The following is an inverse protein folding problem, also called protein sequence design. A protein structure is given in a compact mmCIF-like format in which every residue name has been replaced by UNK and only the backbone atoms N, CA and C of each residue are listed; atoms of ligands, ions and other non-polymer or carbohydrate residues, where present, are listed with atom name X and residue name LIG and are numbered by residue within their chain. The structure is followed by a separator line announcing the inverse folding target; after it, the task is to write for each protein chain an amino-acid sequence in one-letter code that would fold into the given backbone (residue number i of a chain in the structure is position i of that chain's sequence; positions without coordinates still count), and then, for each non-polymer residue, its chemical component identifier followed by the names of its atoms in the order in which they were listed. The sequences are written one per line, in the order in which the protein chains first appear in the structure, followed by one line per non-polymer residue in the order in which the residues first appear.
data_IF_901318570931
#
_entry.id   IF_901318570931
#
_cell.length_a   1.000
_cell.length_b   1.000
_cell.length_c   1.000
_cell.angle_alpha   90.00
_cell.angle_beta   90.00
_cell.angle_gamma   90.00
#
_symmetry.space_group_name_H-M   'P 1'
#
loop_
_entity.id
_entity.type
_entity.pdbx_description
1 polymer ?
#
# COMPACT_ATOMS: atom_id res chain seq x y z
N UNK A 1 -60.73 11.08 -49.53
CA UNK A 1 -60.71 10.54 -48.06
C UNK A 1 -59.60 10.80 -47.20
N UNK A 2 -59.94 11.28 -45.94
CA UNK A 2 -58.94 11.38 -44.80
C UNK A 2 -58.67 10.42 -43.81
N UNK A 3 -57.69 10.39 -43.53
CA UNK A 3 -56.87 9.73 -42.21
C UNK A 3 -55.72 9.34 -42.17
N UNK A 4 -54.67 10.13 -41.44
CA UNK A 4 -54.36 10.06 -40.23
C UNK A 4 -53.58 8.69 -39.73
N UNK A 5 -52.24 8.74 -39.93
CA UNK A 5 -50.76 8.20 -38.89
C UNK A 5 -51.16 8.11 -37.35
N UNK A 6 -51.32 7.36 -37.04
CA UNK A 6 -50.95 7.71 -35.05
C UNK A 6 -49.81 6.57 -34.98
N UNK A 7 -48.56 6.84 -34.66
CA UNK A 7 -47.80 5.89 -33.87
C UNK A 7 -47.66 6.37 -32.61
N UNK A 8 -47.92 6.26 -31.61
CA UNK A 8 -47.79 7.02 -30.14
C UNK A 8 -46.54 6.49 -30.07
N UNK A 9 -45.39 7.32 -30.07
CA UNK A 9 -44.23 7.08 -29.07
C UNK A 9 -44.35 7.42 -27.98
N UNK A 10 -44.39 6.58 -27.01
CA UNK A 10 -44.15 6.93 -25.68
C UNK A 10 -42.88 7.58 -25.47
N UNK A 11 -43.13 8.60 -24.96
CA UNK A 11 -42.09 9.35 -24.48
C UNK A 11 -42.07 9.56 -22.99
N UNK A 12 -40.94 8.71 -22.55
CA UNK A 12 -40.61 8.87 -21.45
C UNK A 12 -39.71 10.23 -20.67
N UNK A 13 -40.49 10.95 -19.66
CA UNK A 13 -39.92 12.13 -19.32
C UNK A 13 -38.25 11.67 -19.03
N UNK A 14 -37.45 12.34 -20.04
CA UNK A 14 -36.01 12.62 -19.45
C UNK A 14 -35.61 13.60 -18.31
N UNK A 15 -35.00 12.47 -17.22
CA UNK A 15 -34.66 13.42 -16.22
C UNK A 15 -33.62 14.38 -16.83
N UNK A 16 -33.76 15.82 -15.95
CA UNK A 16 -32.87 16.87 -16.59
C UNK A 16 -32.03 16.68 -15.96
N UNK A 17 -30.32 16.53 -17.31
CA UNK A 17 -29.12 15.99 -16.77
C UNK A 17 -28.87 17.08 -16.30
N UNK A 18 -29.07 17.80 -15.00
CA UNK A 18 -27.60 18.68 -14.85
C UNK A 18 -26.03 18.75 -15.00
N UNK A 19 -25.57 19.04 -16.24
CA UNK A 19 -24.25 19.16 -17.02
C UNK A 19 -23.36 20.31 -15.58
N UNK A 20 -23.29 19.57 -14.70
CA UNK A 20 -21.98 20.04 -13.71
C UNK A 20 -21.30 20.07 -14.36
N UNK A 21 -20.75 21.57 -14.90
CA UNK A 21 -19.31 21.86 -15.29
C UNK A 21 -17.77 21.02 -14.67
N UNK A 22 -18.43 20.14 -14.29
CA UNK A 22 -16.93 19.12 -13.94
C UNK A 22 -16.18 19.11 -15.36
N UNK A 23 -15.31 20.18 -15.68
CA UNK A 23 -14.25 19.59 -16.85
C UNK A 23 -13.62 18.37 -16.34
N UNK A 24 -14.30 17.15 -17.16
CA UNK A 24 -14.00 16.16 -16.67
C UNK A 24 -12.15 15.77 -17.14
N UNK A 25 -11.42 16.61 -17.18
CA UNK A 25 -9.71 16.23 -17.85
C UNK A 25 -9.58 16.80 -15.76
N UNK A 26 -10.15 16.19 -15.03
CA UNK A 26 -9.10 15.79 -13.47
C UNK A 26 -7.44 15.30 -14.11
N UNK A 27 -6.33 15.40 -13.88
CA UNK A 27 -5.50 14.71 -14.18
C UNK A 27 -5.67 13.48 -13.84
N UNK A 28 -5.82 12.30 -14.24
CA UNK A 28 -6.15 11.03 -14.03
C UNK A 28 -4.63 10.85 -13.41
N UNK A 29 -5.28 10.78 -12.41
CA UNK A 29 -3.58 10.36 -10.85
C UNK A 29 -3.62 9.08 -11.14
N UNK A 30 -2.67 8.34 -11.02
CA UNK A 30 -2.32 6.85 -11.70
C UNK A 30 -2.61 6.18 -9.91
N UNK A 31 -2.95 4.95 -10.22
CA UNK A 31 -3.20 4.00 -8.54
C UNK A 31 -1.89 4.45 -7.54
N UNK A 32 -1.02 4.19 -8.44
CA UNK A 32 0.79 4.44 -7.56
C UNK A 32 1.07 5.52 -6.90
N UNK A 33 0.37 6.82 -7.88
CA UNK A 33 0.87 8.24 -7.47
C UNK A 33 -0.75 8.17 -5.97
N UNK A 34 -1.92 7.59 -6.39
CA UNK A 34 -2.67 7.97 -5.30
C UNK A 34 -2.30 7.37 -3.92
N UNK A 35 -1.70 6.17 -4.00
CA UNK A 35 -0.87 5.43 -2.86
C UNK A 35 0.27 6.26 -2.56
N UNK A 36 0.79 7.08 -2.90
CA UNK A 36 1.97 7.60 -2.95
C UNK A 36 1.64 9.08 -1.71
N UNK A 37 0.60 9.29 -2.64
CA UNK A 37 -0.19 10.83 -1.85
C UNK A 37 -0.94 10.47 -0.42
N UNK A 38 -1.39 9.19 -0.37
CA UNK A 38 -2.19 8.98 0.63
C UNK A 38 -1.06 8.44 1.79
N UNK A 39 -0.14 7.90 1.62
CA UNK A 39 1.02 7.15 2.38
C UNK A 39 1.93 8.66 2.87
N UNK A 40 2.04 9.45 1.88
CA UNK A 40 2.55 10.74 2.83
C UNK A 40 2.04 11.35 3.53
N UNK A 41 0.08 11.47 3.74
CA UNK A 41 -0.59 12.43 4.24
C UNK A 41 -0.55 11.25 5.79
N UNK A 42 -0.19 9.81 5.90
CA UNK A 42 0.05 9.34 6.84
C UNK A 42 0.99 8.97 7.46
N UNK A 43 2.38 9.12 7.13
CA UNK A 43 3.36 9.88 7.91
C UNK A 43 3.19 10.98 8.53
N UNK A 44 2.86 12.09 7.89
CA UNK A 44 2.43 13.95 8.56
C UNK A 44 1.34 13.42 9.40
N UNK A 45 0.21 12.31 9.59
CA UNK A 45 -0.78 12.21 10.98
C UNK A 45 -0.04 11.76 11.80
N UNK A 46 0.97 10.81 11.73
CA UNK A 46 2.19 10.10 12.52
C UNK A 46 3.12 11.37 13.41
N UNK A 47 3.18 12.47 12.77
CA UNK A 47 4.52 13.32 12.71
C UNK A 47 5.65 12.42 12.62
N UNK A 48 5.97 11.41 12.04
CA UNK A 48 7.11 10.70 11.18
C UNK A 48 7.37 11.59 10.04
N UNK A 49 8.67 11.99 9.80
CA UNK A 49 9.63 12.17 8.36
C UNK A 49 9.10 10.75 7.54
N UNK A 50 8.92 11.08 6.92
CA UNK A 50 8.93 9.55 5.32
C UNK A 50 10.45 9.37 4.99
N UNK A 51 11.01 8.31 4.98
CA UNK A 51 12.20 8.29 4.36
C UNK A 51 12.82 9.20 2.84
N UNK A 52 14.26 9.56 3.51
CA UNK A 52 14.75 10.58 2.64
C UNK A 52 15.16 10.40 1.07
N UNK A 53 14.97 8.88 0.98
CA UNK A 53 14.96 8.36 -0.54
C UNK A 53 13.86 8.68 -1.38
N UNK A 54 13.15 9.09 -0.55
CA UNK A 54 11.75 9.17 -1.48
C UNK A 54 10.94 10.92 -1.54
N UNK A 55 11.92 11.55 -1.22
CA UNK A 55 11.36 12.48 -0.29
C UNK A 55 11.79 13.34 -1.76
N UNK A 56 12.15 12.80 -3.39
CA UNK A 56 12.77 13.77 -4.92
C UNK A 56 11.42 14.52 -4.95
N UNK A 57 12.28 15.80 -5.86
CA UNK A 57 10.76 16.65 -6.06
C UNK A 57 9.60 16.61 -7.13
N UNK A 58 8.56 16.68 -7.02
CA UNK A 58 7.16 16.13 -7.75
C UNK A 58 6.86 14.48 -6.99
N UNK A 59 7.66 14.14 -6.09
CA UNK A 59 7.30 12.43 -5.24
C UNK A 59 6.00 12.97 -4.99
N UNK A 60 5.28 11.66 -5.17
CA UNK A 60 3.36 11.98 -4.37
C UNK A 60 3.90 11.67 -3.46
N UNK A 61 4.93 10.80 -2.52
CA UNK A 61 5.10 10.54 -0.90
C UNK A 61 5.49 11.97 -0.17
N UNK A 62 6.22 12.83 -1.10
CA UNK A 62 6.80 14.04 -0.49
C UNK A 62 5.44 14.95 -0.84
N UNK A 63 4.31 14.77 -1.81
CA UNK A 63 3.46 15.56 -2.09
C UNK A 63 2.44 15.43 -0.84
N UNK A 64 1.96 14.60 -0.52
CA UNK A 64 1.05 14.10 0.73
C UNK A 64 1.66 14.10 2.03
N UNK A 65 2.65 14.14 2.56
CA UNK A 65 3.25 14.68 3.61
C UNK A 65 3.52 16.19 3.54
N UNK A 66 3.77 16.99 3.01
CA UNK A 66 3.94 18.76 2.31
C UNK A 66 2.12 18.89 2.85
N UNK A 67 1.27 18.23 2.08
CA UNK A 67 0.00 18.99 2.09
C UNK A 67 -1.00 18.58 3.78
N UNK A 68 -0.35 17.83 4.51
CA UNK A 68 -0.77 17.23 5.92
C UNK A 68 0.03 17.84 7.22
N UNK A 69 1.17 18.12 7.01
CA UNK A 69 2.22 18.23 8.18
C UNK A 69 1.67 19.57 8.05
N UNK A 70 1.94 20.13 9.51
CA UNK A 70 1.61 21.21 10.71
C UNK A 70 0.23 21.10 11.04
N UNK A 71 -0.31 19.42 11.12
CA UNK A 71 -1.72 19.06 11.86
C UNK A 71 -1.51 19.17 13.34
N UNK A 72 -1.30 19.23 14.40
CA UNK A 72 -1.15 18.82 15.61
C UNK A 72 -1.01 16.83 16.04
N UNK A 73 -0.03 16.44 16.26
CA UNK A 73 0.22 15.11 16.81
C UNK A 73 -0.43 14.80 18.02
N UNK A 74 -1.32 13.81 18.13
CA UNK A 74 -1.89 13.81 19.27
C UNK A 74 -1.28 12.98 20.24
N UNK A 75 -0.49 11.97 19.85
CA UNK A 75 0.35 10.90 20.58
C UNK A 75 1.23 10.44 19.70
N UNK A 76 2.55 10.38 20.00
CA UNK A 76 4.18 9.76 19.23
C UNK A 76 3.77 8.53 18.90
N UNK A 77 4.10 8.32 17.78
CA UNK A 77 4.17 7.12 17.09
C UNK A 77 5.04 5.92 17.51
N UNK A 78 4.14 4.86 17.55
CA UNK A 78 5.26 3.66 18.36
C UNK A 78 5.59 2.93 17.36
N UNK A 79 6.58 1.81 17.86
CA UNK A 79 7.91 1.48 16.76
C UNK A 79 6.70 0.15 15.53
N UNK A 80 5.82 0.06 16.22
CA UNK A 80 5.03 -0.76 15.23
C UNK A 80 4.20 0.05 14.23
N UNK A 81 3.94 1.07 14.70
CA UNK A 81 3.55 2.04 13.15
C UNK A 81 4.43 2.68 12.67
N UNK A 82 5.93 2.90 13.13
CA UNK A 82 7.11 3.20 12.25
C UNK A 82 7.08 2.07 11.03
N UNK A 83 7.29 0.97 11.68
CA UNK A 83 7.53 -0.64 10.40
C UNK A 83 6.68 -0.23 9.91
N UNK A 84 5.03 -0.47 9.95
CA UNK A 84 4.04 -0.76 9.37
C UNK A 84 4.22 0.49 8.36
N UNK A 85 4.36 2.06 8.48
CA UNK A 85 4.77 3.05 7.35
C UNK A 85 6.06 2.49 6.33
N UNK A 86 6.86 1.78 7.20
CA UNK A 86 8.34 1.78 6.26
C UNK A 86 8.08 0.50 5.54
N UNK A 87 7.07 -0.59 5.56
CA UNK A 87 6.47 -1.58 4.99
C UNK A 87 5.94 -1.17 3.73
N UNK A 88 5.00 -0.27 3.97
CA UNK A 88 3.70 0.27 2.98
C UNK A 88 5.07 1.36 2.22
N UNK A 89 5.62 1.91 2.80
CA UNK A 89 6.65 2.82 1.82
C UNK A 89 7.87 1.96 0.77
N UNK A 90 8.02 0.61 1.79
CA UNK A 90 8.34 -0.06 0.74
C UNK A 90 8.21 -0.89 -0.19
N UNK A 91 6.83 -1.40 -0.13
CA UNK A 91 5.88 -2.01 -0.88
C UNK A 91 5.31 -0.86 -2.22
N UNK A 92 4.82 0.02 -1.37
CA UNK A 92 5.08 1.25 -2.95
C UNK A 92 5.92 1.34 -3.82
N UNK A 93 7.37 1.57 -3.30
CA UNK A 93 8.51 1.59 -4.19
C UNK A 93 8.97 0.48 -4.87
N UNK A 94 8.25 -0.37 -4.54
CA UNK A 94 8.34 -1.90 -5.81
C UNK A 94 7.49 -2.11 -6.16
N UNK A 95 6.46 -0.77 -6.03
CA UNK A 95 5.67 -1.48 -7.07
C UNK A 95 4.24 -2.94 -6.55
N UNK A 96 4.35 -3.30 -5.28
CA UNK A 96 4.04 -4.68 -4.57
C UNK A 96 2.35 -3.74 -4.37
N UNK A 97 1.95 -4.75 -4.00
CA UNK A 97 0.59 -4.68 -3.29
C UNK A 97 0.43 -4.72 -1.54
N UNK A 98 -0.24 -3.76 -0.89
CA UNK A 98 0.06 -3.86 0.42
C UNK A 98 -1.29 -3.70 0.82
N UNK A 99 -1.70 -5.38 1.88
CA UNK A 99 -2.92 -5.25 2.46
C UNK A 99 -3.19 -4.94 3.21
N UNK A 100 -3.98 -3.19 3.53
CA UNK A 100 -4.15 -2.96 4.40
C UNK A 100 -5.42 -2.59 5.62
N UNK A 101 -5.70 -3.72 5.34
CA UNK A 101 -7.34 -4.46 6.40
C UNK A 101 -6.67 -5.26 7.27
N UNK A 102 -5.52 -5.85 6.92
CA UNK A 102 -5.14 -7.20 7.60
C UNK A 102 -3.62 -7.06 8.43
N UNK A 103 -3.07 -6.42 7.46
CA UNK A 103 -1.74 -5.89 8.11
C UNK A 103 -2.10 -4.61 8.48
N UNK A 104 -2.31 -4.65 9.57
CA UNK A 104 -2.00 -3.37 11.12
C UNK A 104 -0.80 -3.55 11.54
N UNK A 105 -0.99 -2.20 12.40
CA UNK A 105 0.53 -1.97 13.02
C UNK A 105 0.24 -3.21 14.72
N UNK A 106 -1.13 -3.24 14.52
CA UNK A 106 -1.37 -4.45 15.70
C UNK A 106 -0.78 -6.02 15.63
N UNK A 107 -0.95 -6.18 14.10
CA UNK A 107 -0.77 -7.53 13.42
C UNK A 107 0.93 -7.65 13.51
N UNK A 108 1.57 -6.40 13.24
CA UNK A 108 3.02 -6.39 13.13
C UNK A 108 3.43 -6.54 14.69
N UNK A 109 2.98 -6.26 15.79
CA UNK A 109 3.26 -6.65 17.47
C UNK A 109 3.36 -7.92 17.77
N UNK A 110 1.68 -8.75 17.15
CA UNK A 110 1.62 -9.94 17.00
C UNK A 110 2.95 -11.07 16.53
N UNK A 111 3.76 -10.45 15.57
CA UNK A 111 4.49 -11.43 14.71
C UNK A 111 5.74 -11.07 15.74
N UNK A 112 5.71 -11.19 16.92
CA UNK A 112 6.57 -11.20 17.89
C UNK A 112 7.38 -13.15 18.40
N UNK A 113 8.43 -13.17 17.75
CA UNK A 113 8.53 -15.05 17.66
C UNK A 113 9.93 -14.38 18.01
N UNK A 114 10.36 -15.30 18.46
CA UNK A 114 12.24 -15.96 19.36
C UNK A 114 12.66 -16.93 18.76
N UNK A 115 12.14 -17.53 17.98
CA UNK A 115 12.49 -18.63 17.02
C UNK A 115 12.15 -18.13 15.89
N UNK A 116 13.29 -18.78 14.82
CA UNK A 116 12.65 -17.83 12.98
C UNK A 116 11.91 -18.94 12.78
N UNK A 117 10.96 -18.85 11.55
CA UNK A 117 10.22 -19.54 11.29
C UNK A 117 10.24 -20.79 10.31
N UNK A 118 11.89 -20.52 9.57
CA UNK A 118 12.20 -20.94 8.64
C UNK A 118 13.09 -21.85 8.80
N UNK A 119 14.30 -21.12 9.82
CA UNK A 119 15.61 -22.01 9.97
C UNK A 119 15.82 -22.76 11.33
N UNK A 120 14.44 -22.19 12.24
CA UNK A 120 13.85 -22.66 13.31
C UNK A 120 15.31 -22.10 14.84
N UNK A 121 16.22 -21.31 14.04
CA UNK A 121 17.64 -21.01 15.32
C UNK A 121 16.94 -19.90 16.08
N UNK A 122 17.28 -19.35 16.58
CA UNK A 122 16.85 -18.32 17.92
C UNK A 122 17.15 -17.45 17.19
N UNK A 123 16.33 -16.34 17.29
CA UNK A 123 16.14 -14.62 16.47
C UNK A 123 17.23 -13.93 17.53
N UNK A 124 17.90 -13.71 16.84
CA UNK A 124 19.19 -12.58 17.19
C UNK A 124 18.14 -10.56 17.25
N UNK A 125 18.15 -10.42 17.89
CA UNK A 125 17.43 -8.83 18.49
C UNK A 125 18.18 -8.02 17.17
N UNK A 126 18.74 -7.62 17.12
CA UNK A 126 19.79 -6.85 16.16
C UNK A 126 20.01 -7.41 14.89
N UNK A 127 19.47 -8.74 14.32
CA UNK A 127 19.34 -9.28 13.05
C UNK A 127 18.30 -9.64 12.57
N UNK A 128 17.10 -9.92 13.39
CA UNK A 128 15.97 -10.06 12.92
C UNK A 128 15.38 -9.05 12.39
N UNK A 129 14.57 -9.66 10.71
CA UNK A 129 13.09 -8.55 10.19
C UNK A 129 12.62 -9.19 9.93
N UNK A 130 11.41 -8.60 9.90
CA UNK A 130 10.07 -8.54 9.03
C UNK A 130 10.18 -8.40 7.55
N UNK A 131 10.23 -9.50 6.64
CA UNK A 131 10.30 -9.89 5.75
C UNK A 131 9.05 -10.91 4.87
N UNK A 132 8.89 -10.33 3.88
CA UNK A 132 8.00 -11.51 3.29
C UNK A 132 8.67 -13.01 3.15
N UNK A 133 7.53 -14.30 3.05
CA UNK A 133 8.38 -15.51 2.93
C UNK A 133 8.35 -15.78 1.23
N UNK A 134 7.03 -15.16 0.33
CA UNK A 134 7.34 -15.23 -1.04
C UNK A 134 7.56 -14.09 -1.42
N UNK A 135 8.49 -13.84 -2.06
CA UNK A 135 9.12 -12.51 -2.82
C UNK A 135 8.06 -11.97 -4.01
N UNK A 136 7.63 -13.03 -4.46
CA UNK A 136 6.71 -12.69 -5.79
C UNK A 136 5.29 -11.89 -5.26
N UNK A 137 5.13 -12.62 -3.93
CA UNK A 137 3.85 -12.08 -3.89
C UNK A 137 3.75 -10.54 -3.17
N UNK A 138 2.17 -10.16 -2.63
CA UNK A 138 2.38 -8.91 -2.10
C UNK A 138 2.83 -8.91 -0.63
N UNK A 139 2.55 -7.71 0.10
CA UNK A 139 2.68 -7.55 1.29
C UNK A 139 1.43 -7.86 2.29
N UNK A 140 1.23 -9.41 2.81
CA UNK A 140 -0.05 -9.62 3.06
C UNK A 140 0.36 -10.45 4.69
N UNK A 141 -0.73 -10.05 5.63
CA UNK A 141 -0.25 -10.56 7.03
C UNK A 141 -0.18 -12.22 6.89
N UNK A 142 -0.58 -13.28 6.13
CA UNK A 142 -0.45 -14.28 5.94
C UNK A 142 1.24 -14.42 5.21
N UNK A 143 1.60 -13.70 4.96
CA UNK A 143 3.07 -13.85 3.65
C UNK A 143 4.39 -12.71 4.56
N UNK A 144 3.80 -12.21 5.47
CA UNK A 144 5.36 -11.52 6.55
C UNK A 144 5.27 -12.52 7.81
N UNK A 145 7.21 -12.32 7.89
CA UNK A 145 7.51 -13.57 9.19
C UNK A 145 8.22 -12.64 9.22
N UNK A 146 8.48 -12.62 10.97
CA UNK A 146 9.81 -12.10 11.19
C UNK A 146 10.87 -13.27 11.59
N UNK A 147 12.34 -12.83 10.67
CA UNK A 147 13.20 -13.98 10.61
C UNK A 147 14.25 -13.78 10.58
N UNK A 148 15.52 -14.90 10.72
CA UNK A 148 16.92 -14.46 10.49
C UNK A 148 17.43 -13.82 9.26
N UNK A 149 18.57 -13.28 9.23
CA UNK A 149 19.42 -12.68 8.23
C UNK A 149 19.38 -13.32 7.07
N UNK A 150 20.20 -14.56 8.18
CA UNK A 150 20.54 -16.05 6.75
C UNK A 150 19.23 -16.71 6.25
N UNK A 151 17.94 -16.68 6.60
CA UNK A 151 16.54 -17.29 6.14
C UNK A 151 16.28 -16.21 4.95
N UNK A 152 16.32 -14.88 5.26
CA UNK A 152 16.30 -13.58 4.55
C UNK A 152 17.02 -14.05 2.96
N UNK A 153 18.64 -14.54 3.53
CA UNK A 153 19.38 -14.33 2.35
C UNK A 153 19.57 -15.45 1.77
N UNK A 154 19.29 -16.60 2.30
CA UNK A 154 18.98 -17.96 1.18
C UNK A 154 17.35 -17.63 0.51
N UNK A 155 16.50 -17.01 0.73
CA UNK A 155 15.12 -16.70 0.08
C UNK A 155 15.67 -15.91 -1.07
N UNK A 156 16.62 -15.04 -0.60
CA UNK A 156 17.26 -14.25 -2.26
C UNK A 156 17.79 -15.25 -3.06
N UNK A 157 18.74 -15.97 -2.98
CA UNK A 157 19.65 -16.92 -3.79
C UNK A 157 18.88 -18.23 -4.22
N UNK A 158 17.75 -18.22 -4.26
CA UNK A 158 16.59 -19.29 -4.69
C UNK A 158 15.48 -18.78 -4.91
N UNK A 159 15.48 -18.51 -6.05
CA UNK A 159 13.93 -17.77 -6.65
C UNK A 159 12.92 -18.70 -7.04
N UNK A 160 11.92 -18.31 -6.82
CA UNK A 160 10.41 -19.66 -7.37
C UNK A 160 10.85 -19.96 -8.68
N UNK A 161 11.31 -19.46 -9.35
CA UNK A 161 11.60 -19.86 -10.93
C UNK A 161 12.61 -20.81 -10.95
N UNK A 162 13.84 -21.10 -9.92
CA UNK A 162 14.45 -22.14 -9.69
C UNK A 162 14.30 -23.55 -9.49
N UNK A 163 13.07 -23.23 -8.23
CA UNK A 163 12.28 -24.34 -7.70
C UNK A 163 11.05 -24.84 -8.82
N UNK A 164 10.95 -24.04 -10.16
CA UNK A 164 9.77 -24.29 -11.32
C UNK A 164 11.16 -24.93 -12.16
N UNK A 165 11.85 -24.49 -12.58
CA UNK A 165 13.02 -24.88 -13.51
C UNK A 165 13.69 -26.49 -12.94
N UNK A 166 13.21 -26.98 -11.79
CA UNK A 166 14.05 -27.79 -11.52
C UNK A 166 12.41 -29.37 -11.21
N UNK A 167 11.40 -28.99 -11.37
CA UNK A 167 10.00 -29.74 -11.78
C UNK A 167 9.93 -30.29 -13.51
#
# INVERSE_FOLDING_TARGET
MQAVLNTTASRTPSLVQFDLGIDDTLPLISAHERTGIALGRDYALHGITPPIAHLYPQSPLQRGWLAARGRPVRQPASSQVELWLALRTHAWARGRSFEDIQLTPHHLAQLDATHCPITRELLDAETRSIDRVRDDAGYAAGNLALMSRRANQAKGARHHQALVDMA
#
